data_IF_210896441545
#
_entry.id   IF_210896441545
#
_cell.length_a   1.000
_cell.length_b   1.000
_cell.length_c   1.000
_cell.angle_alpha   90.00
_cell.angle_beta   90.00
_cell.angle_gamma   90.00
#
_symmetry.space_group_name_H-M   'P 1'
#
loop_
_entity.id
_entity.type
_entity.pdbx_description
1 polymer ?
#
# COMPACT_ATOMS: atom_id res chain seq x y z
N UNK A 1 19.91 8.92 15.03
CA UNK A 1 19.53 9.68 14.43
C UNK A 1 19.27 9.23 12.89
N UNK A 2 20.68 8.58 12.39
CA UNK A 2 20.33 7.75 10.75
C UNK A 2 19.12 6.91 10.23
N UNK A 3 18.74 6.16 11.65
CA UNK A 3 18.21 4.98 11.18
C UNK A 3 16.54 5.56 10.92
N UNK A 4 16.25 6.29 12.51
CA UNK A 4 14.60 6.93 11.72
C UNK A 4 14.81 7.68 10.64
N UNK A 5 15.48 8.18 10.39
CA UNK A 5 15.61 9.30 8.95
C UNK A 5 15.35 8.05 7.41
N UNK A 6 15.90 7.46 8.00
CA UNK A 6 15.86 5.81 6.37
C UNK A 6 14.31 5.62 6.78
N UNK A 7 14.08 5.23 8.28
CA UNK A 7 12.28 4.67 8.24
C UNK A 7 11.99 5.87 7.36
N UNK A 8 11.60 7.23 7.93
CA UNK A 8 11.09 8.08 7.58
C UNK A 8 11.26 8.37 5.58
N UNK A 9 12.12 8.11 5.61
CA UNK A 9 12.31 8.05 3.78
C UNK A 9 11.77 7.13 3.36
N UNK A 10 11.30 5.80 3.73
CA UNK A 10 10.58 4.75 3.47
C UNK A 10 9.48 5.52 3.32
N UNK A 11 8.94 5.62 4.42
CA UNK A 11 7.30 6.28 4.48
C UNK A 11 6.85 7.21 3.61
N UNK A 12 7.70 7.97 3.59
CA UNK A 12 7.38 9.46 2.27
C UNK A 12 7.62 8.50 1.03
N UNK A 13 8.54 8.04 0.82
CA UNK A 13 8.35 7.17 -0.64
C UNK A 13 7.22 6.42 -0.60
N UNK A 14 6.43 5.62 0.33
CA UNK A 14 5.20 5.06 0.07
C UNK A 14 4.18 6.12 0.49
N UNK A 15 3.85 6.99 0.78
CA UNK A 15 3.29 8.33 0.92
C UNK A 15 3.08 9.04 -0.92
N UNK A 16 4.37 9.41 -1.60
CA UNK A 16 4.46 9.62 -2.49
C UNK A 16 4.06 8.86 -3.80
N UNK A 17 3.91 7.72 -3.88
CA UNK A 17 3.30 6.65 -4.66
C UNK A 17 1.98 6.30 -4.70
N UNK A 18 1.60 6.53 -3.11
CA UNK A 18 -0.18 6.37 -3.19
C UNK A 18 -0.38 7.90 -3.53
N UNK A 19 -0.04 8.63 -3.18
CA UNK A 19 -0.33 10.20 -3.32
C UNK A 19 -0.94 10.11 -5.30
N UNK A 20 0.35 9.69 -5.98
CA UNK A 20 0.23 9.42 -7.28
C UNK A 20 -0.85 8.10 -7.99
N UNK A 21 -0.71 7.29 -6.94
CA UNK A 21 -2.15 6.34 -7.23
C UNK A 21 -3.65 7.31 -6.90
N UNK A 22 -4.00 7.87 -5.83
CA UNK A 22 -5.37 8.55 -5.92
C UNK A 22 -5.49 9.83 -7.04
N UNK A 23 -4.13 10.00 -7.60
CA UNK A 23 -4.29 10.81 -8.90
C UNK A 23 -4.67 10.49 -10.26
N UNK A 24 -3.99 9.48 -10.24
CA UNK A 24 -4.22 8.54 -11.12
C UNK A 24 -5.75 7.73 -11.72
N UNK A 25 -6.28 7.50 -10.34
CA UNK A 25 -7.98 7.02 -10.20
C UNK A 25 -8.43 8.45 -10.68
N UNK A 26 -8.44 9.61 -10.52
CA UNK A 26 -9.14 10.46 -10.38
C UNK A 26 -8.98 10.65 -11.90
N UNK A 27 -7.99 10.84 -12.74
CA UNK A 27 -7.60 10.50 -14.25
C UNK A 27 -8.16 9.40 -15.02
N UNK A 28 -8.34 8.32 -14.39
CA UNK A 28 -8.98 6.88 -15.01
C UNK A 28 -7.63 6.30 -16.11
N UNK A 29 -6.39 6.36 -15.76
CA UNK A 29 -5.20 6.62 -15.98
C UNK A 29 -4.43 4.54 -16.34
N UNK A 30 -4.24 4.19 -17.01
CA UNK A 30 -3.98 2.77 -17.21
C UNK A 30 -3.68 2.00 -15.88
N UNK A 31 -4.18 0.66 -16.10
CA UNK A 31 -4.07 -0.53 -15.21
C UNK A 31 -2.68 -0.64 -15.17
N UNK A 32 -1.72 -0.31 -15.58
CA UNK A 32 -0.27 -1.02 -15.49
C UNK A 32 0.25 0.61 -15.02
N UNK A 33 -0.19 1.37 -14.55
CA UNK A 33 0.78 2.42 -13.75
C UNK A 33 -0.33 2.31 -12.55
N UNK A 34 -0.76 2.04 -12.38
CA UNK A 34 -1.92 1.07 -11.66
C UNK A 34 -1.06 0.45 -10.37
N UNK A 35 -1.25 -0.94 -11.28
CA UNK A 35 -0.13 -2.18 -10.64
C UNK A 35 1.41 -1.47 -9.93
N UNK A 36 1.92 -1.07 -10.87
CA UNK A 36 3.28 -0.29 -10.41
C UNK A 36 3.54 0.60 -9.16
N UNK A 37 2.55 1.51 -9.42
CA UNK A 37 2.54 2.94 -7.77
C UNK A 37 1.94 2.11 -6.59
N UNK A 38 0.95 0.72 -6.50
CA UNK A 38 0.51 -0.37 -6.05
C UNK A 38 1.82 -0.43 -5.12
N UNK A 39 2.70 -1.36 -5.91
CA UNK A 39 3.87 -1.98 -5.44
C UNK A 39 4.73 -0.93 -4.64
N UNK A 40 4.95 -0.14 -5.77
CA UNK A 40 6.15 0.94 -4.65
C UNK A 40 5.57 1.62 -3.64
N UNK A 41 4.22 1.88 -3.09
CA UNK A 41 3.82 2.01 -1.92
C UNK A 41 4.16 0.65 -1.17
N UNK A 42 3.43 -0.59 -1.17
CA UNK A 42 3.60 -1.69 -0.52
C UNK A 42 4.94 -2.00 -0.37
N UNK A 43 5.77 -2.25 -0.70
CA UNK A 43 7.10 -2.39 -0.87
C UNK A 43 8.02 -1.38 -0.02
N UNK A 44 7.79 -0.14 0.01
CA UNK A 44 8.31 0.86 1.03
C UNK A 44 7.89 0.66 2.38
N UNK A 45 6.07 0.59 2.03
CA UNK A 45 5.47 0.03 3.71
C UNK A 45 6.41 -0.90 4.28
N UNK A 46 6.57 -2.21 3.64
CA UNK A 46 7.23 -3.24 4.08
C UNK A 46 8.64 -2.79 4.73
N UNK A 47 9.53 -2.44 3.82
CA UNK A 47 10.77 -2.11 4.32
C UNK A 47 10.71 -0.86 5.70
N UNK A 48 9.98 0.07 5.42
CA UNK A 48 9.71 0.70 6.80
C UNK A 48 9.51 0.24 8.11
N UNK A 49 8.09 -0.63 7.77
CA UNK A 49 8.24 -2.01 9.05
C UNK A 49 9.57 -2.75 9.38
N UNK A 50 10.06 -2.95 8.72
CA UNK A 50 11.00 -3.53 8.58
C UNK A 50 12.22 -3.25 9.63
N UNK A 51 12.44 -1.74 9.27
CA UNK A 51 13.10 -1.43 9.99
C UNK A 51 13.03 -0.46 11.31
N UNK A 52 12.02 -0.54 11.69
CA UNK A 52 10.76 -0.01 12.85
C UNK A 52 10.97 -1.08 13.71
N UNK A 53 11.01 -2.42 13.65
CA UNK A 53 11.52 -4.18 13.85
C UNK A 53 12.49 -3.49 14.87
N UNK A 54 13.66 -3.56 13.91
CA UNK A 54 15.06 -3.49 14.12
C UNK A 54 15.20 -2.37 15.29
N UNK A 55 14.93 -0.87 14.78
CA UNK A 55 14.99 0.19 16.06
C UNK A 55 14.73 -0.23 17.09
N UNK A 56 12.99 -0.90 17.43
CA UNK A 56 12.42 -1.09 18.03
C UNK A 56 12.87 -2.21 19.14
N UNK A 57 13.62 -3.38 18.22
CA UNK A 57 14.83 -4.45 18.99
C UNK A 57 13.25 -5.42 19.24
N UNK A 58 11.85 -5.20 18.51
CA UNK A 58 10.98 -6.51 18.75
C UNK A 58 11.22 -7.55 17.26
N UNK A 59 11.78 -8.72 18.20
CA UNK A 59 12.01 -9.71 17.83
C UNK A 59 10.57 -10.75 17.32
N UNK A 60 9.61 -10.33 18.50
CA UNK A 60 8.12 -11.13 18.28
C UNK A 60 7.07 -10.38 18.63
N UNK A 61 6.81 -9.35 17.87
CA UNK A 61 5.56 -8.92 18.02
C UNK A 61 4.46 -9.63 17.37
N UNK A 62 3.27 -9.79 17.81
CA UNK A 62 2.76 -10.68 17.41
C UNK A 62 1.85 -9.29 16.11
N UNK A 63 1.15 -10.05 14.74
CA UNK A 63 0.95 -8.80 14.62
C UNK A 63 -0.72 -8.66 14.56
N UNK A 64 -1.41 -7.80 15.40
CA UNK A 64 -2.57 -7.15 15.32
C UNK A 64 -3.23 -6.55 14.62
N UNK A 65 -2.60 -6.13 13.36
CA UNK A 65 -3.25 -4.79 12.51
C UNK A 65 -4.71 -6.22 11.93
N UNK A 66 -5.70 -4.84 11.85
CA UNK A 66 -7.07 -5.86 11.17
C UNK A 66 -7.03 -5.07 9.70
N UNK A 67 -7.13 -6.12 9.26
CA UNK A 67 -7.71 -5.84 7.38
C UNK A 67 -8.28 -5.34 7.81
N UNK A 68 -8.88 -3.53 7.51
CA UNK A 68 -9.67 -3.49 7.06
C UNK A 68 -9.91 -3.13 5.92
N UNK A 69 -10.68 -3.54 5.06
CA UNK A 69 -10.66 -3.67 3.36
C UNK A 69 -11.85 -3.97 2.68
N UNK A 70 -12.73 -2.71 2.18
CA UNK A 70 -14.18 -2.47 1.98
C UNK A 70 -13.68 -3.02 0.46
N UNK A 71 -14.47 -4.22 -0.01
CA UNK A 71 -14.69 -4.60 -1.34
C UNK A 71 -15.38 -4.19 -2.49
N UNK A 72 -15.94 -3.78 -2.13
CA UNK A 72 -17.09 -2.48 -2.29
C UNK A 72 -16.22 -1.50 -3.37
N UNK A 73 -15.92 -1.07 -2.19
CA UNK A 73 -15.41 0.73 -2.65
C UNK A 73 -13.56 0.13 -2.72
N UNK A 74 -12.80 0.41 -3.58
CA UNK A 74 -11.84 0.05 -3.74
C UNK A 74 -11.08 1.63 -3.92
N UNK A 75 -11.74 2.70 -4.25
CA UNK A 75 -11.06 3.95 -3.85
C UNK A 75 -11.23 4.40 -2.64
N UNK A 76 -11.93 3.80 -1.76
CA UNK A 76 -11.71 4.08 -0.64
C UNK A 76 -11.06 3.20 0.45
N UNK A 77 -10.46 2.29 0.04
CA UNK A 77 -9.09 1.70 0.72
C UNK A 77 -8.17 2.70 0.50
N UNK A 78 -7.86 3.43 -0.63
CA UNK A 78 -6.65 4.12 -0.89
C UNK A 78 -6.60 5.06 0.01
N UNK A 79 -7.58 5.96 -0.18
CA UNK A 79 -7.70 7.14 0.95
C UNK A 79 -7.21 6.24 2.31
N UNK A 80 -7.89 5.36 3.01
CA UNK A 80 -7.37 4.94 4.08
C UNK A 80 -6.18 4.44 4.57
N UNK A 81 -5.90 3.85 3.30
CA UNK A 81 -3.99 3.42 3.31
C UNK A 81 -3.33 4.57 3.42
N UNK A 82 -3.39 5.61 2.55
CA UNK A 82 -2.86 6.87 3.15
C UNK A 82 -2.88 7.72 4.01
N UNK A 83 -3.94 7.79 5.22
CA UNK A 83 -4.56 8.30 6.13
C UNK A 83 -3.40 7.19 7.16
N UNK A 84 -3.42 5.90 6.73
CA UNK A 84 -2.23 5.70 7.77
C UNK A 84 -0.75 5.60 7.51
N UNK A 85 -0.52 6.00 6.29
CA UNK A 85 0.73 6.21 6.14
C UNK A 85 1.29 7.64 6.35
N UNK A 86 0.25 8.15 6.63
CA UNK A 86 0.16 9.95 6.99
C UNK A 86 0.51 10.18 8.34
N UNK A 87 -0.45 9.43 9.02
CA UNK A 87 -0.06 8.74 10.92
C UNK A 87 1.10 8.25 11.15
N UNK A 88 1.65 7.46 10.21
CA UNK A 88 3.03 6.46 10.79
C UNK A 88 4.31 7.47 10.60
N UNK A 89 3.94 8.63 9.79
CA UNK A 89 4.81 9.80 9.79
C UNK A 89 5.11 10.63 10.93
N UNK A 90 3.52 11.01 11.16
CA UNK A 90 3.74 11.76 12.76
C UNK A 90 4.02 10.85 13.80
N UNK A 91 3.72 9.48 13.77
CA UNK A 91 3.92 9.28 15.14
C UNK A 91 5.33 8.62 14.74
N UNK A 92 6.55 8.52 14.35
CA UNK A 92 7.59 8.58 13.88
C UNK A 92 8.25 9.51 14.47
N UNK A 93 8.14 10.88 14.15
CA UNK A 93 8.67 11.84 14.47
C UNK A 93 8.40 12.26 16.29
N UNK A 94 7.18 11.73 16.72
CA UNK A 94 6.83 11.85 17.59
C UNK A 94 7.33 10.76 18.93
N UNK A 95 8.35 10.01 18.14
CA UNK A 95 8.85 8.65 19.15
C UNK A 95 7.62 7.83 19.36
N UNK A 96 6.62 7.62 18.89
CA UNK A 96 5.30 6.67 18.92
C UNK A 96 5.49 5.10 17.49
N UNK A 97 6.54 4.54 17.79
CA UNK A 97 7.53 3.86 16.72
C UNK A 97 6.31 2.56 17.00
N UNK A 98 5.48 2.18 18.21
CA UNK A 98 5.35 1.20 17.95
C UNK A 98 3.67 1.18 17.57
N UNK A 99 3.39 2.38 17.80
CA UNK A 99 1.72 3.04 16.77
C UNK A 99 1.83 3.16 15.48
N UNK A 100 3.16 3.81 15.59
CA UNK A 100 3.54 3.65 13.48
C UNK A 100 3.80 2.65 12.72
N UNK A 101 4.13 1.03 13.46
CA UNK A 101 4.19 -0.01 13.17
C UNK A 101 3.08 -0.68 12.66
N UNK A 102 2.01 -0.01 13.66
CA UNK A 102 0.84 -0.64 13.64
C UNK A 102 -0.55 0.06 12.11
N UNK A 103 0.28 1.24 12.14
CA UNK A 103 -0.50 2.07 11.15
C UNK A 103 0.13 1.90 9.96
N UNK A 104 1.77 1.38 9.67
CA UNK A 104 1.96 0.84 8.26
C UNK A 104 1.66 -0.54 8.22
N UNK A 105 1.53 -1.44 9.38
CA UNK A 105 0.67 -2.88 9.15
C UNK A 105 -0.10 -2.64 8.21
N UNK A 106 -1.29 -1.70 9.08
CA UNK A 106 -2.72 -1.56 7.91
C UNK A 106 -2.48 -1.62 6.95
N UNK A 107 -2.01 -0.02 6.67
CA UNK A 107 -2.01 0.67 5.45
C UNK A 107 -1.37 -0.77 4.46
N UNK A 108 -0.30 -1.61 4.89
CA UNK A 108 0.31 -2.80 4.08
C UNK A 108 -0.67 -3.29 3.61
N UNK A 109 -1.73 -4.21 4.71
CA UNK A 109 -2.33 -4.81 4.27
C UNK A 109 -3.46 -4.85 3.15
N UNK A 110 -3.92 -3.28 3.30
CA UNK A 110 -4.99 -2.79 2.86
C UNK A 110 -3.91 -2.84 1.16
N UNK A 111 -2.54 -2.58 1.08
CA UNK A 111 -2.01 -2.33 -0.73
C UNK A 111 -1.78 -3.48 -0.89
N UNK A 112 -1.57 -4.72 -0.29
CA UNK A 112 -1.33 -5.54 -0.38
C UNK A 112 -2.76 -6.48 -1.38
N UNK A 113 -3.94 -6.08 -0.77
CA UNK A 113 -5.33 -6.42 -1.02
C UNK A 113 -5.75 -5.93 -2.37
N UNK A 114 -5.08 -4.03 -2.50
CA UNK A 114 -5.62 -3.21 -3.77
C UNK A 114 -4.66 -4.38 -5.33
N UNK A 115 -3.18 -4.79 -4.98
CA UNK A 115 -2.61 -5.38 -5.95
C UNK A 115 -3.28 -6.24 -6.21
N UNK A 116 -3.31 -7.34 -5.42
CA UNK A 116 -4.06 -9.17 -5.76
C UNK A 116 -5.40 -8.55 -6.88
N UNK A 117 -6.10 -7.79 -6.16
CA UNK A 117 -7.46 -7.20 -6.62
C UNK A 117 -7.09 -6.81 -8.74
N UNK A 118 -6.03 -5.57 -8.29
CA UNK A 118 -5.92 -5.27 -9.61
C UNK A 118 -5.17 -6.33 -10.65
N UNK A 119 -4.29 -6.98 -10.43
CA UNK A 119 -3.97 -8.24 -11.15
C UNK A 119 -5.03 -9.23 -11.40
N UNK A 120 -5.76 -9.52 -10.77
CA UNK A 120 -7.17 -10.40 -10.86
C UNK A 120 -7.94 -9.90 -12.33
N UNK A 121 -8.22 -7.89 -11.70
CA UNK A 121 -8.85 -7.69 -12.59
C UNK A 121 -8.18 -7.45 -14.38
N UNK A 122 -7.17 -7.56 -14.47
CA UNK A 122 -6.31 -7.55 -15.53
C UNK A 122 -5.87 -8.86 -16.15
N UNK A 123 -5.87 -10.01 -15.31
CA UNK A 123 -6.30 -11.05 -16.07
C UNK A 123 -7.45 -11.66 -16.90
N UNK A 124 -8.72 -11.40 -15.79
CA UNK A 124 -9.86 -11.33 -16.40
C UNK A 124 -10.01 -10.54 -17.53
N UNK A 125 -9.90 -9.06 -17.56
CA UNK A 125 -9.65 -8.21 -19.06
C UNK A 125 -9.19 -8.85 -20.05
N UNK A 126 -8.13 -9.90 -19.71
CA UNK A 126 -7.04 -10.55 -20.91
C UNK A 126 -7.87 -11.60 -21.14
N UNK A 127 -9.05 -12.22 -20.24
CA UNK A 127 -9.39 -13.35 -20.90
C UNK A 127 -10.67 -13.44 -21.57
N UNK A 128 -11.24 -12.06 -20.99
CA UNK A 128 -12.70 -10.98 -21.90
C UNK A 128 -12.55 -10.92 -23.17
N UNK A 129 -11.03 -10.66 -24.21
CA UNK A 129 -10.31 -10.29 -24.96
C UNK A 129 -10.33 -11.54 -25.99
N UNK A 130 -10.16 -12.48 -25.45
CA UNK A 130 -9.35 -13.82 -26.03
C UNK A 130 -11.07 -14.37 -26.24
N UNK A 131 -11.73 -14.37 -25.50
CA UNK A 131 -12.76 -14.79 -25.84
C UNK A 131 -13.70 -14.15 -26.85
N UNK A 132 -13.72 -13.13 -26.94
CA UNK A 132 -14.79 -12.18 -28.05
C UNK A 132 -13.55 -12.46 -29.23
N UNK A 133 -12.44 -12.63 -29.85
CA UNK A 133 -11.80 -12.92 -30.64
C UNK A 133 -11.90 -14.37 -31.14
N UNK A 134 -12.88 -15.12 -30.36
CA UNK A 134 -13.29 -16.37 -30.82
C UNK A 134 -14.52 -16.62 -31.09
N UNK A 135 -15.81 -15.98 -31.10
CA UNK A 135 -16.64 -15.47 -31.56
C UNK A 135 -17.02 -14.49 -32.86
N UNK A 136 -15.99 -13.80 -33.34
CA UNK A 136 -15.61 -12.83 -34.77
C UNK A 136 -14.83 -13.65 -35.35
N UNK A 137 -15.16 -14.85 -35.72
CA UNK A 137 -14.75 -15.81 -37.12
C UNK A 137 -15.94 -16.64 -37.20
#
# INVERSE_FOLDING_TARGET
MQRVQKILEHINASLEAIGKLEKNMISRNSLLEFDELTWEAYKNCEAAIFLLKIEMRAVDEYDDSKLVFDQDYPDYNIIVAEEHIRNAVTLVEKNGLRQALNELRTARNILAELFVRSRKEKIDRIKASFKQKKFNI
#
